data_IF_934894042678
#
_entry.id   IF_934894042678
#
_cell.length_a   1.000
_cell.length_b   1.000
_cell.length_c   1.000
_cell.angle_alpha   90.00
_cell.angle_beta   90.00
_cell.angle_gamma   90.00
#
_symmetry.space_group_name_H-M   'P 1'
#
loop_
_entity.id
_entity.type
_entity.pdbx_description
1 polymer ?
#
# COMPACT_ATOMS: atom_id res chain seq x y z
N UNK A 1 4.16 0.13 -35.14
CA UNK A 1 4.57 1.48 -34.80
C UNK A 1 5.24 1.44 -33.59
N UNK A 2 6.43 2.22 -33.78
CA UNK A 2 7.35 2.50 -33.26
C UNK A 2 7.26 3.62 -32.18
N UNK A 3 8.10 3.10 -31.11
CA UNK A 3 7.94 4.49 -29.55
C UNK A 3 7.85 5.86 -30.47
N UNK A 4 8.38 5.91 -31.65
CA UNK A 4 8.30 7.59 -31.99
C UNK A 4 7.28 8.03 -32.42
N UNK A 5 6.45 7.33 -32.75
CA UNK A 5 5.21 7.35 -33.78
C UNK A 5 4.07 7.63 -32.49
N UNK A 6 4.21 6.82 -31.74
CA UNK A 6 3.22 6.76 -30.14
C UNK A 6 3.36 7.63 -29.16
N UNK A 7 4.30 8.21 -29.31
CA UNK A 7 4.55 9.21 -28.05
C UNK A 7 4.24 10.63 -29.12
N UNK A 8 4.27 10.38 -30.39
CA UNK A 8 4.08 11.90 -31.00
C UNK A 8 2.25 12.09 -31.03
N UNK A 9 1.93 10.87 -31.47
CA UNK A 9 -0.11 10.70 -31.00
C UNK A 9 -0.48 11.68 -29.95
N UNK A 10 0.17 11.45 -28.65
CA UNK A 10 0.18 12.06 -27.22
C UNK A 10 0.62 13.26 -27.56
N UNK A 11 2.00 13.63 -27.97
CA UNK A 11 2.09 14.91 -28.55
C UNK A 11 1.09 16.21 -29.39
N UNK A 12 0.43 15.45 -30.31
CA UNK A 12 0.03 16.00 -31.13
C UNK A 12 -1.05 16.04 -30.41
N UNK A 13 -1.57 15.37 -29.51
CA UNK A 13 -3.23 15.60 -29.02
C UNK A 13 -3.16 16.87 -27.97
N UNK A 14 -1.53 17.03 -27.16
CA UNK A 14 -1.86 18.07 -26.64
C UNK A 14 -1.21 19.59 -27.51
N UNK A 15 -0.83 19.04 -29.19
CA UNK A 15 -0.93 19.85 -29.66
C UNK A 15 -2.37 20.32 -30.36
N UNK A 16 -3.19 19.89 -30.09
CA UNK A 16 -4.52 20.52 -30.55
C UNK A 16 -5.08 21.18 -29.65
N UNK A 17 -4.41 21.60 -28.11
CA UNK A 17 -5.55 22.24 -27.19
C UNK A 17 -3.84 23.10 -26.76
N UNK A 18 -4.05 24.41 -27.08
CA UNK A 18 -2.67 25.14 -26.84
C UNK A 18 -2.59 25.67 -25.33
N UNK A 19 -3.81 25.76 -24.62
CA UNK A 19 -4.18 26.30 -23.75
C UNK A 19 -3.68 25.25 -22.50
N UNK A 20 -4.28 23.98 -23.04
CA UNK A 20 -3.53 23.18 -21.86
C UNK A 20 -1.90 22.78 -21.88
N UNK A 21 -1.58 22.97 -23.43
CA UNK A 21 -0.19 22.46 -23.59
C UNK A 21 1.00 23.46 -22.53
N UNK A 22 0.20 24.51 -22.77
CA UNK A 22 0.71 25.75 -22.11
C UNK A 22 0.96 25.28 -20.52
N UNK A 23 -0.21 24.99 -19.78
CA UNK A 23 -0.51 24.61 -18.38
C UNK A 23 0.57 23.56 -18.11
N UNK A 24 0.46 22.60 -19.06
CA UNK A 24 1.77 21.06 -19.09
C UNK A 24 2.99 21.64 -19.49
N UNK A 25 3.40 22.42 -19.85
CA UNK A 25 4.67 22.87 -19.85
C UNK A 25 5.18 23.68 -18.67
N UNK A 26 4.17 24.34 -17.81
CA UNK A 26 4.52 24.43 -17.12
C UNK A 26 4.53 23.67 -15.86
N UNK A 27 3.60 22.91 -15.45
CA UNK A 27 3.52 21.57 -14.80
C UNK A 27 4.82 20.44 -15.47
N UNK A 28 5.55 20.52 -16.21
CA UNK A 28 7.09 19.82 -16.70
C UNK A 28 8.18 20.60 -16.06
N UNK A 29 7.93 21.69 -15.99
CA UNK A 29 9.09 22.33 -15.59
C UNK A 29 9.10 22.45 -14.28
N UNK A 30 8.04 22.47 -13.36
CA UNK A 30 7.70 23.09 -11.81
C UNK A 30 7.93 21.80 -11.02
N UNK A 31 7.22 20.37 -11.55
CA UNK A 31 6.65 19.33 -11.26
C UNK A 31 5.86 19.62 -9.92
N UNK A 32 4.84 21.02 -9.74
CA UNK A 32 3.99 21.53 -8.69
C UNK A 32 2.52 20.19 -8.92
N UNK A 33 2.71 19.76 -7.41
CA UNK A 33 1.72 18.28 -7.34
C UNK A 33 0.32 19.30 -8.05
N UNK A 34 -0.21 20.44 -7.17
CA UNK A 34 -1.42 21.38 -7.32
C UNK A 34 -1.43 21.51 -8.65
N UNK A 35 -0.42 21.72 -9.61
CA UNK A 35 -0.97 21.98 -11.35
C UNK A 35 -0.89 20.49 -11.96
N UNK A 36 -0.12 19.43 -11.18
CA UNK A 36 -0.58 18.06 -11.91
C UNK A 36 -2.17 17.68 -11.69
N UNK A 37 -2.37 17.91 -10.41
CA UNK A 37 -3.73 17.69 -10.02
C UNK A 37 -4.38 18.32 -10.80
N UNK A 38 -4.77 19.43 -10.82
CA UNK A 38 -5.62 20.41 -12.24
C UNK A 38 -5.81 19.45 -13.18
N UNK A 39 -4.45 18.87 -13.89
CA UNK A 39 -4.12 18.42 -15.42
C UNK A 39 -4.62 17.22 -14.81
N UNK A 40 -4.97 16.51 -14.42
CA UNK A 40 -5.73 15.00 -14.05
C UNK A 40 -7.17 15.24 -15.58
N UNK A 41 -8.13 16.30 -14.33
CA UNK A 41 -9.45 15.98 -15.60
C UNK A 41 -9.12 16.59 -16.76
N UNK A 42 -7.81 17.42 -17.23
CA UNK A 42 -7.90 17.69 -18.56
C UNK A 42 -7.35 16.29 -19.02
N UNK A 43 -6.39 15.79 -18.88
CA UNK A 43 -5.98 14.41 -19.05
C UNK A 43 -6.95 13.16 -19.66
N UNK A 44 -7.78 13.49 -18.50
CA UNK A 44 -9.02 12.79 -18.93
C UNK A 44 -10.20 12.78 -19.82
N UNK A 45 -10.18 13.93 -19.67
CA UNK A 45 -11.08 14.67 -20.75
C UNK A 45 -10.42 14.85 -21.74
N UNK A 46 -9.94 16.11 -22.47
CA UNK A 46 -10.07 16.89 -23.53
C UNK A 46 -8.35 16.29 -24.20
N UNK A 47 -7.60 15.80 -23.43
CA UNK A 47 -6.11 15.07 -24.21
C UNK A 47 -7.03 13.77 -24.55
N UNK A 48 -7.61 13.29 -23.95
CA UNK A 48 -7.94 11.59 -24.12
C UNK A 48 -8.90 11.76 -25.23
N UNK A 49 -9.89 12.71 -25.38
CA UNK A 49 -10.69 12.94 -26.59
C UNK A 49 -9.61 13.19 -27.84
N UNK A 50 -8.80 14.46 -27.87
CA UNK A 50 -7.74 14.66 -28.93
C UNK A 50 -7.07 13.36 -29.35
N UNK A 51 -6.41 12.01 -28.47
CA UNK A 51 -5.66 10.87 -28.94
C UNK A 51 -6.95 9.86 -29.59
N UNK A 52 -8.00 10.32 -28.88
CA UNK A 52 -9.22 9.34 -30.19
C UNK A 52 -9.44 9.75 -31.38
N UNK A 53 -9.56 11.19 -31.35
CA UNK A 53 -9.38 11.63 -33.14
C UNK A 53 -8.45 11.27 -33.98
N UNK A 54 -6.99 10.94 -33.68
CA UNK A 54 -5.55 10.80 -33.73
C UNK A 54 -5.70 9.54 -34.62
N UNK A 55 -6.48 8.42 -33.23
CA UNK A 55 -6.79 6.60 -33.77
C UNK A 55 -7.32 6.35 -34.46
N UNK A 56 -8.64 8.00 -34.82
CA UNK A 56 -9.56 7.12 -35.63
C UNK A 56 -9.52 7.47 -37.33
N UNK A 57 -7.69 7.87 -37.23
CA UNK A 57 -7.46 7.65 -38.61
C UNK A 57 -6.85 6.67 -39.21
N UNK A 58 -6.13 5.87 -38.20
CA UNK A 58 -5.46 4.43 -37.94
C UNK A 58 -6.14 3.13 -38.25
N UNK A 59 -5.59 2.25 -39.63
CA UNK A 59 -5.88 1.08 -39.84
C UNK A 59 -6.33 0.55 -38.91
N UNK A 60 -6.26 -0.95 -38.96
CA UNK A 60 -6.48 -2.24 -38.03
C UNK A 60 -5.13 -2.40 -37.76
N UNK A 61 -4.08 -2.71 -38.56
CA UNK A 61 -2.61 -2.53 -38.05
C UNK A 61 -1.95 -1.61 -37.53
N UNK A 62 -2.19 -0.43 -37.79
CA UNK A 62 -1.73 0.60 -36.65
C UNK A 62 -2.14 0.91 -35.79
N UNK A 63 -3.88 0.48 -35.70
CA UNK A 63 -4.24 0.60 -33.62
C UNK A 63 -4.11 -0.55 -32.77
N UNK A 64 -3.92 -2.22 -33.69
CA UNK A 64 -3.24 -3.31 -33.08
C UNK A 64 -2.08 -2.95 -32.50
N UNK A 65 -1.04 -1.77 -33.07
CA UNK A 65 0.31 -2.09 -32.53
C UNK A 65 0.52 -0.25 -31.72
N UNK A 66 -0.76 0.26 -31.98
CA UNK A 66 -1.10 1.55 -30.51
C UNK A 66 -1.07 0.88 -29.62
N UNK A 67 -1.86 0.07 -29.27
CA UNK A 67 -2.79 -0.79 -28.37
C UNK A 67 -1.20 -1.37 -27.52
N UNK A 68 -0.44 -2.80 -28.40
CA UNK A 68 0.29 -2.96 -27.75
C UNK A 68 1.51 -2.03 -27.46
N UNK A 69 1.69 -0.89 -27.64
CA UNK A 69 2.71 0.10 -27.30
C UNK A 69 2.24 1.04 -25.99
N UNK A 70 0.67 1.13 -25.98
CA UNK A 70 0.19 1.47 -24.43
C UNK A 70 0.10 0.23 -23.36
N UNK A 71 0.12 -1.06 -24.01
CA UNK A 71 0.33 -2.07 -22.79
C UNK A 71 1.50 -2.44 -21.69
N UNK A 72 2.75 -2.24 -23.19
CA UNK A 72 4.01 -2.52 -23.10
C UNK A 72 4.27 -0.71 -22.30
N UNK A 73 4.29 0.30 -22.25
CA UNK A 73 4.59 1.28 -21.62
C UNK A 73 3.99 1.30 -19.94
N UNK A 74 2.61 1.03 -19.69
CA UNK A 74 1.99 0.70 -19.31
C UNK A 74 2.50 -0.40 -17.84
N UNK A 75 3.11 -1.70 -18.70
CA UNK A 75 3.56 -3.37 -17.93
C UNK A 75 5.10 -1.97 -17.45
N UNK A 76 5.96 -1.48 -18.41
CA UNK A 76 7.28 -1.26 -18.41
C UNK A 76 7.29 -0.46 -16.52
N UNK A 77 6.61 0.28 -16.33
CA UNK A 77 6.33 1.50 -15.23
C UNK A 77 5.41 0.63 -14.32
N UNK A 78 4.79 -0.27 -14.57
CA UNK A 78 4.37 -1.23 -13.27
C UNK A 78 5.32 -1.85 -12.20
N UNK A 79 5.69 -1.10 -11.72
CA UNK A 79 7.23 -0.88 -10.60
C UNK A 79 6.60 -0.62 -8.94
N UNK A 80 7.18 -1.68 -8.25
CA UNK A 80 6.93 -1.58 -6.74
C UNK A 80 7.43 0.12 -6.12
N UNK A 81 8.47 0.83 -6.79
CA UNK A 81 9.13 2.13 -6.23
C UNK A 81 8.41 3.38 -6.79
N UNK A 82 7.86 2.64 -8.08
CA UNK A 82 6.53 4.08 -8.42
C UNK A 82 5.48 4.73 -7.83
N UNK A 83 4.68 2.77 -7.70
CA UNK A 83 3.67 2.61 -6.71
C UNK A 83 3.39 3.55 -5.36
N UNK A 84 4.47 3.02 -4.46
CA UNK A 84 4.93 3.85 -3.73
C UNK A 84 4.97 5.69 -3.41
N UNK A 85 4.45 6.18 -4.88
CA UNK A 85 4.39 7.86 -4.52
C UNK A 85 2.81 8.02 -5.57
N UNK A 86 2.70 7.03 -5.40
CA UNK A 86 1.35 7.04 -6.95
C UNK A 86 0.40 6.71 -5.62
N UNK A 87 0.18 6.38 -4.53
CA UNK A 87 -0.97 5.76 -3.90
C UNK A 87 -2.37 5.55 -3.66
N UNK A 88 -2.37 4.91 -5.02
CA UNK A 88 -3.24 4.34 -5.47
C UNK A 88 -3.54 2.47 -4.91
N UNK A 89 -4.93 1.87 -4.58
CA UNK A 89 -5.04 0.76 -4.61
C UNK A 89 -5.21 0.35 -5.94
N UNK A 90 -4.49 -1.37 -6.00
CA UNK A 90 -4.11 -2.04 -7.26
C UNK A 90 -4.84 -1.39 -8.33
N UNK A 91 -5.95 -0.92 -9.05
CA UNK A 91 -7.04 -0.41 -9.61
C UNK A 91 -6.37 1.23 -9.91
N UNK A 92 -6.04 1.98 -8.57
CA UNK A 92 -5.48 2.99 -8.38
C UNK A 92 -4.04 3.08 -8.97
N UNK A 93 -3.47 2.19 -8.94
CA UNK A 93 -2.19 2.76 -9.40
C UNK A 93 -1.90 2.33 -11.10
N UNK A 94 -3.14 1.32 -11.72
CA UNK A 94 -3.36 1.55 -13.49
C UNK A 94 -3.12 3.19 -13.62
N UNK A 95 -4.61 3.55 -12.52
CA UNK A 95 -4.98 4.94 -13.53
C UNK A 95 -4.06 5.81 -13.24
N UNK A 96 -3.26 6.11 -11.88
CA UNK A 96 -1.73 7.06 -11.97
C UNK A 96 -1.02 6.50 -12.78
N UNK A 97 -0.87 4.92 -13.56
CA UNK A 97 -0.07 4.54 -14.65
C UNK A 97 -1.05 5.17 -16.08
N UNK A 98 -2.02 5.54 -16.25
CA UNK A 98 -2.85 5.96 -17.15
C UNK A 98 -2.45 7.31 -17.63
N UNK A 99 -2.37 8.25 -16.01
CA UNK A 99 -2.06 9.77 -16.30
C UNK A 99 -1.05 10.20 -16.71
N UNK A 100 0.30 9.02 -16.60
CA UNK A 100 1.78 9.56 -16.45
C UNK A 100 1.77 9.39 -18.27
N UNK A 101 1.50 8.24 -18.57
CA UNK A 101 1.74 8.34 -19.85
C UNK A 101 1.03 8.83 -20.74
N UNK A 102 -0.21 9.48 -20.24
CA UNK A 102 -1.28 10.71 -21.26
C UNK A 102 -0.28 12.74 -20.99
N UNK A 103 0.10 12.11 -19.89
CA UNK A 103 0.68 13.40 -19.69
C UNK A 103 2.42 13.38 -20.86
N UNK A 104 2.70 12.29 -21.31
CA UNK A 104 3.54 12.10 -22.48
C UNK A 104 4.86 11.76 -22.10
N UNK A 105 5.70 11.60 -23.10
CA UNK A 105 7.32 11.09 -22.74
C UNK A 105 8.25 12.08 -21.70
N UNK A 106 7.92 13.01 -21.54
CA UNK A 106 9.01 14.06 -20.73
C UNK A 106 8.35 13.62 -19.52
N UNK A 107 7.57 13.50 -18.96
CA UNK A 107 6.93 13.54 -17.80
C UNK A 107 7.18 11.91 -17.47
N UNK A 108 6.62 10.66 -18.42
CA UNK A 108 7.16 9.28 -18.31
C UNK A 108 8.44 9.63 -18.35
N UNK A 109 9.55 9.68 -18.93
CA UNK A 109 10.76 9.52 -18.80
C UNK A 109 11.04 10.15 -17.35
N UNK A 110 10.53 11.41 -16.85
CA UNK A 110 10.84 12.10 -15.44
C UNK A 110 10.64 11.40 -13.59
N UNK A 111 9.73 10.60 -14.53
CA UNK A 111 9.23 9.05 -13.21
C UNK A 111 10.15 8.07 -13.89
N UNK A 112 10.15 7.76 -14.90
CA UNK A 112 10.57 6.13 -14.80
C UNK A 112 12.00 6.29 -14.09
N UNK A 113 12.83 7.65 -14.65
CA UNK A 113 14.52 7.65 -13.37
C UNK A 113 14.06 7.64 -12.29
N UNK A 114 13.15 8.42 -11.97
CA UNK A 114 13.06 9.20 -10.80
C UNK A 114 11.46 8.92 -9.99
N UNK A 115 11.06 7.81 -9.46
CA UNK A 115 10.14 7.49 -9.11
C UNK A 115 9.08 8.71 -7.80
N UNK A 116 10.11 9.20 -7.02
CA UNK A 116 9.76 10.02 -5.94
C UNK A 116 9.42 11.49 -6.72
N UNK A 117 9.20 11.53 -7.79
CA UNK A 117 8.69 12.43 -8.87
C UNK A 117 7.14 12.73 -9.14
N UNK A 118 6.71 11.54 -9.11
CA UNK A 118 5.41 10.78 -9.38
C UNK A 118 4.68 11.67 -8.64
N UNK A 119 3.17 12.06 -8.48
CA UNK A 119 2.31 12.78 -7.64
C UNK A 119 1.00 11.84 -7.68
N UNK A 120 0.82 11.68 -6.51
CA UNK A 120 0.21 11.11 -5.63
C UNK A 120 -1.71 11.31 -5.79
N UNK A 121 -2.25 10.43 -6.24
CA UNK A 121 -3.35 9.92 -6.67
C UNK A 121 -3.72 10.81 -7.88
N UNK A 122 -2.76 10.80 -8.81
CA UNK A 122 -2.81 11.89 -10.61
C UNK A 122 -3.39 10.67 -11.18
N UNK A 123 -4.99 10.80 -11.41
CA UNK A 123 -5.59 9.15 -12.08
C UNK A 123 -5.91 9.80 -13.31
N UNK A 124 -6.18 8.79 -14.45
CA UNK A 124 -6.60 9.52 -15.96
C UNK A 124 -6.97 7.87 -16.59
N UNK A 125 -8.00 6.94 -15.97
CA UNK A 125 -7.85 5.12 -16.01
C UNK A 125 -8.17 5.56 -17.85
N UNK A 126 -9.14 6.13 -18.60
CA UNK A 126 -9.22 5.94 -19.87
C UNK A 126 -8.25 6.33 -21.48
N UNK A 127 -7.01 7.24 -20.83
CA UNK A 127 -6.30 6.95 -21.52
C UNK A 127 -5.49 5.46 -21.67
N UNK A 128 -4.87 4.51 -21.06
CA UNK A 128 -4.86 2.95 -20.86
C UNK A 128 -5.73 2.68 -21.80
N UNK A 129 -6.75 2.30 -21.80
CA UNK A 129 -7.92 1.73 -22.32
C UNK A 129 -8.64 2.82 -23.85
N UNK A 130 -8.34 3.68 -24.25
CA UNK A 130 -9.14 4.78 -25.19
C UNK A 130 -8.40 3.91 -26.51
N UNK A 131 -7.45 3.17 -26.76
CA UNK A 131 -7.54 2.28 -28.26
C UNK A 131 -8.23 1.18 -28.50
N UNK A 132 -8.43 0.64 -27.26
CA UNK A 132 -9.61 -0.75 -27.12
C UNK A 132 -10.30 0.14 -27.17
N UNK A 133 -11.41 1.38 -27.09
CA UNK A 133 -12.19 1.63 -27.27
C UNK A 133 -12.01 1.66 -28.74
N UNK A 134 -11.48 2.57 -29.69
CA UNK A 134 -11.60 2.93 -30.56
C UNK A 134 -11.47 1.78 -31.69
N UNK A 135 -10.96 0.56 -31.08
CA UNK A 135 -10.97 -0.47 -31.76
C UNK A 135 -11.95 -1.22 -32.21
N UNK A 136 -12.38 -1.13 -30.89
CA UNK A 136 -14.31 -1.82 -30.85
C UNK A 136 -15.05 -1.03 -32.04
N UNK A 137 -15.30 0.38 -31.62
CA UNK A 137 -16.08 1.54 -32.59
C UNK A 137 -15.42 0.91 -34.07
N UNK A 138 -14.45 1.02 -34.53
CA UNK A 138 -13.99 0.68 -36.08
C UNK A 138 -13.76 -0.73 -36.35
N UNK A 139 -13.70 -1.64 -35.79
CA UNK A 139 -14.16 -2.78 -36.64
C UNK A 139 -15.19 -4.19 -36.11
N UNK A 140 -15.52 -3.43 -35.25
CA UNK A 140 -16.75 -4.27 -34.57
C UNK A 140 -16.72 -5.03 -33.71
N UNK A 141 -15.24 -5.49 -33.06
CA UNK A 141 -14.79 -6.29 -32.53
C UNK A 141 -13.73 -6.24 -30.76
N UNK A 142 -13.80 -7.35 -29.95
CA UNK A 142 -13.29 -6.39 -28.55
C UNK A 142 -11.62 -6.30 -29.75
N UNK A 143 -10.49 -5.90 -29.03
CA UNK A 143 -9.29 -6.47 -29.15
C UNK A 143 -8.96 -7.30 -28.67
N UNK A 144 -8.22 -7.87 -28.09
CA UNK A 144 -8.09 -9.03 -27.53
C UNK A 144 -6.63 -8.46 -26.68
N UNK A 145 -7.33 -8.30 -25.35
CA UNK A 145 -6.43 -7.27 -24.33
C UNK A 145 -5.45 -8.53 -23.72
N UNK A 146 -4.19 -7.43 -23.20
CA UNK A 146 -2.87 -9.21 -22.44
C UNK A 146 -2.14 -9.72 -23.76
N UNK A 147 -2.60 -9.50 -25.09
CA UNK A 147 -1.96 -10.09 -25.75
C UNK A 147 -0.43 -10.46 -26.02
N UNK A 148 -0.08 -9.13 -25.23
CA UNK A 148 1.45 -9.24 -25.46
C UNK A 148 2.06 -8.71 -23.59
N UNK A 149 1.17 -7.67 -23.49
CA UNK A 149 1.56 -7.21 -21.92
C UNK A 149 0.43 -7.05 -21.25
N UNK A 150 0.41 -7.62 -20.34
CA UNK A 150 -0.74 -6.85 -19.06
C UNK A 150 -0.61 -5.85 -18.43
N UNK A 151 -1.84 -4.99 -18.67
CA UNK A 151 -1.35 -3.27 -17.89
C UNK A 151 -1.70 -3.72 -16.38
N UNK A 152 -1.98 -4.96 -15.48
CA UNK A 152 -2.69 -5.36 -14.47
C UNK A 152 -1.62 -4.51 -13.73
N UNK A 153 -1.89 -4.21 -12.41
CA UNK A 153 -0.91 -3.72 -11.71
C UNK A 153 -0.42 -5.45 -11.02
N UNK A 154 1.02 -5.78 -10.82
CA UNK A 154 2.03 -6.66 -10.18
C UNK A 154 2.01 -7.50 -11.84
N UNK A 155 1.74 -7.18 -12.75
CA UNK A 155 2.05 -7.63 -13.99
C UNK A 155 3.21 -7.66 -14.45
N UNK A 156 4.19 -7.24 -14.00
CA UNK A 156 5.48 -7.16 -14.52
C UNK A 156 6.78 -7.76 -13.39
N UNK A 157 6.60 -8.73 -13.51
CA UNK A 157 7.25 -9.23 -12.00
C UNK A 157 8.49 -8.43 -11.82
N UNK A 158 9.21 -8.44 -12.79
CA UNK A 158 10.50 -7.76 -12.40
C UNK A 158 10.38 -6.64 -11.49
N UNK A 159 9.53 -5.70 -12.23
CA UNK A 159 8.92 -4.49 -11.65
C UNK A 159 8.87 -4.29 -10.17
N UNK A 160 8.81 -5.52 -9.48
CA UNK A 160 8.12 -6.00 -8.05
C UNK A 160 8.89 -6.94 -7.56
N UNK A 161 9.88 -7.62 -8.09
CA UNK A 161 10.85 -8.24 -7.69
C UNK A 161 12.25 -7.62 -7.59
N UNK A 162 12.74 -8.13 -5.98
CA UNK A 162 13.47 -7.60 -5.01
C UNK A 162 15.09 -7.51 -5.65
N UNK A 163 15.81 -8.57 -6.74
CA UNK A 163 16.59 -9.06 -7.18
C UNK A 163 17.62 -8.34 -8.14
N UNK A 164 16.91 -7.29 -8.90
CA UNK A 164 17.51 -6.81 -10.05
C UNK A 164 18.46 -5.12 -9.80
N UNK A 165 17.92 -4.44 -8.50
CA UNK A 165 18.86 -3.17 -8.46
C UNK A 165 19.72 -3.04 -7.66
N UNK A 166 21.20 -3.96 -7.75
CA UNK A 166 21.59 -4.46 -6.72
C UNK A 166 23.23 -2.85 -6.41
N UNK A 167 22.71 -2.08 -7.16
CA UNK A 167 23.69 -0.69 -7.20
C UNK A 167 23.19 0.67 -6.80
N UNK A 168 22.26 0.61 -6.56
CA UNK A 168 21.45 1.98 -5.70
C UNK A 168 20.57 2.06 -4.74
N UNK A 169 20.40 1.04 -3.52
CA UNK A 169 19.90 1.35 -2.47
C UNK A 169 20.13 1.10 -1.46
N UNK A 170 20.92 1.79 -0.81
CA UNK A 170 21.63 1.91 0.78
C UNK A 170 19.70 2.92 1.26
N UNK A 171 19.04 2.23 2.26
CA UNK A 171 17.83 3.00 2.67
C UNK A 171 16.81 3.04 1.76
N UNK A 172 15.71 2.09 1.55
CA UNK A 172 14.38 1.53 1.25
C UNK A 172 14.39 0.88 2.72
N UNK A 173 13.39 1.47 3.16
CA UNK A 173 12.82 0.91 4.58
C UNK A 173 11.46 0.49 3.94
N UNK A 174 11.39 -0.52 5.54
CA UNK A 174 10.98 -2.08 4.54
C UNK A 174 9.44 -1.44 5.70
N UNK A 175 8.35 -1.52 4.02
CA UNK A 175 7.23 -1.20 4.74
C UNK A 175 6.37 -2.23 4.72
N UNK A 176 5.32 -2.35 5.67
CA UNK A 176 4.36 -4.01 6.81
C UNK A 176 5.48 -4.72 6.84
N UNK A 177 4.74 -5.81 7.17
CA UNK A 177 5.24 -7.09 7.79
C UNK A 177 6.06 -7.66 6.42
N UNK A 178 7.06 -7.99 6.80
CA UNK A 178 8.33 -9.06 5.52
C UNK A 178 9.42 -9.89 6.20
N UNK A 179 8.57 -11.22 5.55
CA UNK A 179 9.35 -12.33 6.74
C UNK A 179 10.80 -12.68 6.03
N UNK A 180 10.55 -11.98 4.66
CA UNK A 180 12.49 -12.16 3.95
C UNK A 180 13.15 -11.16 4.39
N UNK A 181 12.92 -10.24 5.20
CA UNK A 181 13.83 -9.39 6.02
C UNK A 181 13.45 -9.16 7.14
N UNK A 182 13.01 -9.80 7.85
CA UNK A 182 12.97 -10.07 9.20
C UNK A 182 14.09 -10.78 9.92
N UNK A 183 14.11 -10.48 11.19
CA UNK A 183 15.38 -10.43 11.96
C UNK A 183 14.93 -12.01 12.12
N UNK A 184 16.19 -13.18 11.73
CA UNK A 184 16.13 -14.72 11.47
C UNK A 184 15.57 -15.19 12.68
N UNK A 185 15.68 -14.76 14.09
CA UNK A 185 15.03 -15.17 15.65
C UNK A 185 14.02 -14.75 15.28
N UNK A 186 13.01 -13.96 14.86
CA UNK A 186 11.46 -13.67 14.90
C UNK A 186 10.99 -14.80 13.91
N UNK A 187 11.57 -15.11 12.78
CA UNK A 187 11.16 -16.31 12.12
C UNK A 187 11.24 -17.54 12.11
N UNK A 188 12.45 -17.87 13.17
CA UNK A 188 12.42 -19.07 14.07
C UNK A 188 11.41 -19.31 15.23
N UNK A 189 11.17 -18.27 15.67
CA UNK A 189 10.75 -18.26 16.75
C UNK A 189 8.89 -18.04 16.65
N UNK A 190 8.79 -17.72 15.34
CA UNK A 190 7.36 -17.61 14.66
C UNK A 190 7.21 -18.28 13.07
N UNK A 191 7.23 -19.26 13.02
CA UNK A 191 7.43 -19.81 11.63
C UNK A 191 5.94 -19.64 10.86
N UNK A 192 5.48 -19.90 11.50
CA UNK A 192 3.78 -19.41 11.85
C UNK A 192 3.23 -18.92 10.34
N UNK A 193 2.82 -19.19 9.54
CA UNK A 193 2.55 -18.28 8.14
C UNK A 193 1.52 -16.86 8.10
N UNK A 194 0.30 -17.09 9.17
CA UNK A 194 -0.60 -16.31 9.78
C UNK A 194 0.41 -14.80 10.05
N UNK A 195 1.26 -15.38 10.72
CA UNK A 195 2.10 -13.60 11.33
C UNK A 195 2.43 -13.13 10.38
N UNK A 196 3.09 -13.50 9.31
CA UNK A 196 3.87 -12.98 8.03
C UNK A 196 2.68 -12.65 6.86
N UNK A 197 1.38 -12.25 6.93
CA UNK A 197 0.54 -12.60 6.10
C UNK A 197 0.03 -11.33 6.39
N UNK A 198 0.56 -10.03 5.65
CA UNK A 198 -0.21 -8.64 6.06
C UNK A 198 -1.77 -9.05 5.09
N UNK A 199 -2.67 -9.28 5.28
CA UNK A 199 -3.81 -9.43 4.29
C UNK A 199 -4.49 -10.25 5.51
N UNK A 200 -3.94 -11.17 6.13
CA UNK A 200 -5.10 -12.11 7.34
C UNK A 200 -5.51 -11.05 8.39
N UNK A 201 -6.67 -10.34 8.54
CA UNK A 201 -7.31 -9.80 9.48
C UNK A 201 -7.19 -10.46 10.86
N UNK A 202 -6.81 -11.89 11.21
CA UNK A 202 -6.77 -12.35 12.57
C UNK A 202 -4.90 -12.50 12.90
N UNK A 203 -4.45 -11.78 11.90
CA UNK A 203 -2.43 -11.77 12.26
C UNK A 203 -2.35 -10.41 13.09
N UNK A 204 -1.74 -10.13 14.02
CA UNK A 204 -1.16 -9.05 14.77
C UNK A 204 -0.64 -7.58 13.67
N UNK A 205 -0.19 -7.94 12.58
CA UNK A 205 -0.25 -7.20 11.54
C UNK A 205 -0.82 -6.62 9.80
N UNK A 206 -1.94 -7.94 10.10
CA UNK A 206 -3.00 -8.23 9.08
C UNK A 206 -3.98 -7.04 8.83
N UNK A 207 -4.38 -6.62 10.16
CA UNK A 207 -5.32 -5.56 10.58
C UNK A 207 -4.86 -4.29 10.43
N UNK A 208 -5.71 -2.99 9.69
CA UNK A 208 -5.15 -1.66 9.67
C UNK A 208 -4.20 -1.28 11.32
N UNK A 209 -5.14 -1.60 11.97
CA UNK A 209 -3.71 -1.23 13.54
C UNK A 209 -3.23 -1.93 13.69
N UNK A 210 -3.01 -2.98 13.41
CA UNK A 210 -1.73 -3.46 13.58
C UNK A 210 -0.47 -3.45 12.67
N UNK A 211 -0.92 -3.07 11.09
CA UNK A 211 0.15 -2.48 10.04
C UNK A 211 0.48 -0.97 10.22
N UNK A 212 -0.19 -0.05 11.31
CA UNK A 212 0.15 1.20 11.60
C UNK A 212 0.90 1.22 13.37
N UNK A 213 0.68 0.27 13.59
CA UNK A 213 1.21 -0.09 14.77
C UNK A 213 3.05 -0.47 14.98
N UNK A 214 2.83 -1.07 13.49
CA UNK A 214 4.14 -1.83 13.11
C UNK A 214 5.04 -0.20 12.36
N UNK A 215 4.39 0.36 11.46
CA UNK A 215 5.12 1.21 11.10
C UNK A 215 5.30 2.57 12.01
N UNK A 216 4.55 2.81 12.60
CA UNK A 216 4.93 3.68 14.23
C UNK A 216 5.53 3.13 14.89
N UNK A 217 5.91 1.70 15.10
CA UNK A 217 6.99 1.56 16.18
C UNK A 217 8.08 1.78 15.16
N UNK A 218 8.60 1.34 14.02
CA UNK A 218 9.71 1.64 13.39
C UNK A 218 9.68 3.62 12.85
N UNK A 219 9.01 4.11 12.86
CA UNK A 219 9.15 5.62 12.65
C UNK A 219 9.77 6.11 14.44
N UNK A 220 9.10 5.57 15.31
CA UNK A 220 9.72 6.24 16.85
C UNK A 220 11.00 5.41 16.55
N UNK A 221 11.04 4.34 16.67
CA UNK A 221 12.87 3.76 16.76
C UNK A 221 13.86 4.40 16.17
N UNK A 222 13.70 4.96 14.73
CA UNK A 222 14.39 5.73 13.88
C UNK A 222 14.30 6.96 14.99
N UNK A 223 13.23 7.71 15.15
CA UNK A 223 13.64 8.82 16.35
C UNK A 223 14.21 9.01 17.29
N UNK A 224 14.54 7.39 17.96
CA UNK A 224 14.50 7.32 19.55
C UNK A 224 15.44 5.74 19.19
N UNK A 225 16.98 5.64 18.80
CA UNK A 225 17.35 4.67 18.72
C UNK A 225 17.88 3.90 20.30
N UNK A 226 18.50 4.97 21.07
CA UNK A 226 18.76 4.38 22.61
C UNK A 226 17.95 4.37 22.78
N UNK A 227 16.67 4.36 23.05
CA UNK A 227 15.65 4.94 24.36
C UNK A 227 14.62 3.10 24.56
N UNK A 228 14.50 2.84 25.63
CA UNK A 228 13.54 1.56 25.96
C UNK A 228 12.93 1.61 25.46
N UNK A 229 12.23 0.44 24.41
CA UNK A 229 10.92 0.29 23.77
C UNK A 229 10.10 0.33 24.77
N UNK A 230 9.91 0.59 25.81
CA UNK A 230 9.08 0.32 26.67
C UNK A 230 8.16 2.27 27.23
N UNK A 231 8.53 2.97 26.38
CA UNK A 231 8.37 4.23 26.29
C UNK A 231 7.43 4.57 25.22
N UNK A 232 7.56 3.48 23.91
CA UNK A 232 7.16 3.39 22.79
C UNK A 232 5.54 3.16 23.64
N UNK A 233 5.57 1.51 23.99
CA UNK A 233 4.37 0.99 24.02
C UNK A 233 3.61 1.86 25.24
N UNK A 234 4.50 2.30 25.88
CA UNK A 234 3.51 3.81 26.79
C UNK A 234 3.03 4.75 26.06
N UNK A 235 3.62 5.36 25.12
CA UNK A 235 2.86 6.63 24.02
C UNK A 235 2.04 5.45 23.66
N UNK A 236 1.83 4.35 23.15
CA UNK A 236 0.83 3.54 22.46
C UNK A 236 -0.61 4.16 23.27
N UNK A 237 -0.13 2.87 24.56
CA UNK A 237 -1.18 2.90 25.23
C UNK A 237 -1.90 3.98 25.61
N UNK A 238 -1.13 5.32 26.08
CA UNK A 238 -1.57 6.68 26.36
C UNK A 238 -2.46 7.30 25.48
N UNK A 239 -2.27 7.00 23.97
CA UNK A 239 -2.68 7.71 23.06
C UNK A 239 -4.16 7.20 21.91
N UNK A 240 -3.72 5.55 22.27
CA UNK A 240 -5.06 4.80 21.65
C UNK A 240 -5.76 4.49 22.28
N UNK A 241 -5.60 4.58 23.60
CA UNK A 241 -6.51 3.77 24.71
C UNK A 241 -6.99 5.22 25.65
N UNK A 242 -6.80 6.49 25.24
CA UNK A 242 -6.67 6.83 26.12
C UNK A 242 -6.69 7.17 27.77
N UNK A 243 -6.02 6.37 27.90
CA UNK A 243 -5.56 5.87 29.38
C UNK A 243 -4.35 6.09 30.01
N UNK A 244 -4.37 6.33 31.51
CA UNK A 244 -2.42 6.29 31.89
C UNK A 244 -1.88 4.97 31.44
N UNK A 245 -0.88 5.01 31.24
CA UNK A 245 0.09 3.75 31.33
C UNK A 245 0.16 2.68 32.42
N UNK A 246 -0.24 3.45 33.43
CA UNK A 246 -0.41 2.86 34.81
C UNK A 246 -1.88 2.06 35.23
N UNK A 247 -2.86 2.68 34.55
CA UNK A 247 -4.20 1.95 33.97
C UNK A 247 -4.30 0.51 33.30
N UNK A 248 -3.19 0.88 32.84
CA UNK A 248 -2.90 -0.83 31.38
C UNK A 248 -2.28 -1.47 32.41
N UNK A 249 -3.25 -2.66 33.21
CA UNK A 249 -2.60 -3.78 34.16
C UNK A 249 -3.53 -4.59 34.33
N UNK A 250 -3.01 -6.09 34.99
CA UNK A 250 -3.79 -6.99 35.18
C UNK A 250 -5.41 -6.99 35.47
N UNK A 251 -6.07 -6.02 35.76
CA UNK A 251 -6.78 -5.59 36.16
C UNK A 251 -8.01 -5.89 35.46
N UNK A 252 -7.38 -5.38 33.78
CA UNK A 252 -8.16 -5.41 32.47
C UNK A 252 -8.41 -6.82 32.12
N UNK A 253 -7.59 -7.63 32.87
CA UNK A 253 -7.94 -9.22 32.58
C UNK A 253 -9.31 -10.10 32.95
N UNK A 254 -10.38 -9.19 33.87
CA UNK A 254 -11.29 -9.29 34.57
C UNK A 254 -12.53 -9.89 33.32
N UNK A 255 -12.74 -11.05 33.11
CA UNK A 255 -13.83 -11.48 32.38
C UNK A 255 -14.96 -10.71 32.72
N UNK A 256 -15.66 -10.50 33.84
CA UNK A 256 -16.63 -9.17 34.04
C UNK A 256 -16.53 -8.07 33.84
N UNK A 257 -15.15 -7.51 33.89
CA UNK A 257 -15.25 -5.87 33.27
C UNK A 257 -15.18 -5.81 32.11
N UNK A 258 -14.40 -6.62 31.28
CA UNK A 258 -14.96 -7.02 29.70
C UNK A 258 -16.10 -7.11 29.57
N UNK A 259 -16.59 -8.04 29.64
CA UNK A 259 -18.22 -8.22 29.83
C UNK A 259 -19.20 -7.20 29.66
N UNK A 260 -18.99 -6.99 30.78
CA UNK A 260 -19.50 -5.08 31.23
C UNK A 260 -19.64 -3.95 30.35
N UNK A 261 -18.46 -4.05 29.78
CA UNK A 261 -17.70 -3.32 28.54
C UNK A 261 -18.27 -3.11 27.55
N UNK A 262 -18.29 -4.55 27.61
CA UNK A 262 -19.39 -5.10 25.91
C UNK A 262 -20.65 -5.11 25.81
N UNK A 263 -20.90 -4.61 27.17
CA UNK A 263 -22.34 -4.41 27.45
C UNK A 263 -23.02 -3.25 27.37
N UNK A 264 -22.30 -2.25 27.76
CA UNK A 264 -22.20 -0.85 27.73
C UNK A 264 -22.25 -0.43 26.57
N UNK A 265 -23.67 0.04 25.71
CA UNK A 265 -23.81 0.94 24.62
C UNK A 265 -22.71 2.60 24.45
N UNK A 266 -22.22 2.79 25.87
CA UNK A 266 -21.10 3.85 25.05
C UNK A 266 -20.30 3.31 25.51
N UNK A 267 -19.50 2.00 25.45
CA UNK A 267 -18.84 2.00 25.14
C UNK A 267 -18.16 1.09 24.08
N UNK A 268 -16.84 1.82 23.32
CA UNK A 268 -16.29 0.94 22.23
C UNK A 268 -15.05 -0.12 22.44
N UNK A 269 -15.95 -1.42 22.59
CA UNK A 269 -15.07 -2.25 22.88
C UNK A 269 -14.15 -2.76 21.25
N UNK A 270 -14.31 -2.29 20.28
CA UNK A 270 -13.76 -2.20 19.27
C UNK A 270 -12.26 -1.30 19.41
N UNK A 271 -12.16 -0.29 19.65
CA UNK A 271 -11.85 0.81 19.77
C UNK A 271 -10.84 0.41 21.20
N UNK A 272 -11.49 0.27 22.26
CA UNK A 272 -10.99 0.42 23.55
C UNK A 272 -10.52 -1.05 24.44
N UNK A 273 -10.25 -2.06 23.43
CA UNK A 273 -10.10 -2.92 23.60
C UNK A 273 -9.54 -3.69 22.35
N UNK A 274 -10.36 -3.77 21.42
CA UNK A 274 -9.06 -4.83 20.16
C UNK A 274 -8.23 -3.45 19.75
N UNK A 275 -8.54 -2.54 19.20
CA UNK A 275 -7.45 -1.54 18.42
C UNK A 275 -6.48 -1.71 19.33
N UNK A 276 -6.58 -0.88 20.55
CA UNK A 276 -5.44 -0.94 21.45
C UNK A 276 -4.80 -2.18 21.84
N UNK A 277 -5.11 -3.18 22.27
CA UNK A 277 -4.53 -4.20 22.38
C UNK A 277 -3.54 -4.48 20.93
N UNK A 278 -3.80 -4.51 19.76
CA UNK A 278 -3.84 -4.44 19.02
C UNK A 278 -2.04 -3.90 18.59
N UNK A 279 -2.45 -2.28 18.74
CA UNK A 279 -1.09 -1.71 18.40
C UNK A 279 -0.54 -2.14 19.40
N UNK A 280 -0.75 -2.53 20.92
CA UNK A 280 0.05 -2.62 21.64
C UNK A 280 0.92 -3.76 21.45
N UNK A 281 0.36 -4.82 20.93
CA UNK A 281 1.23 -6.14 20.55
C UNK A 281 1.91 -5.90 19.40
N UNK A 282 1.22 -5.12 17.68
CA UNK A 282 2.23 -4.67 16.89
C UNK A 282 2.98 -4.27 17.36
N UNK A 283 3.53 -3.09 18.10
CA UNK A 283 4.48 -1.85 18.70
C UNK A 283 5.33 -3.30 19.11
N UNK A 284 5.11 -4.04 20.51
CA UNK A 284 5.75 -5.28 20.85
C UNK A 284 6.50 -6.05 19.73
N UNK A 285 5.74 -6.97 19.50
CA UNK A 285 6.28 -7.59 17.80
C UNK A 285 6.76 -6.88 16.74
N UNK A 286 6.73 -5.50 16.81
CA UNK A 286 7.66 -5.06 15.63
C UNK A 286 8.93 -4.99 16.12
N UNK A 287 9.52 -4.71 17.58
CA UNK A 287 10.94 -4.91 18.00
C UNK A 287 11.53 -6.28 18.03
N UNK A 288 10.37 -7.56 17.95
CA UNK A 288 11.20 -8.53 17.65
C UNK A 288 11.80 -9.02 15.92
N UNK A 289 10.55 -8.47 15.17
CA UNK A 289 10.63 -8.55 14.21
C UNK A 289 12.02 -7.97 13.20
N UNK A 290 12.23 -6.50 13.58
CA UNK A 290 13.12 -5.83 13.18
C UNK A 290 14.54 -6.27 13.89
N UNK A 291 14.57 -6.35 15.26
CA UNK A 291 15.68 -6.48 16.10
C UNK A 291 15.85 -7.69 16.31
N UNK A 292 15.36 -8.81 16.47
CA UNK A 292 15.69 -9.99 16.52
C UNK A 292 15.21 -10.54 18.78
N UNK A 293 14.72 -9.42 19.12
CA UNK A 293 15.04 -8.98 20.37
C UNK A 293 13.36 -8.52 21.07
N UNK A 294 13.26 -8.65 22.28
CA UNK A 294 11.80 -7.95 22.69
C UNK A 294 12.70 -7.57 24.20
N UNK A 295 12.49 -6.48 24.82
CA UNK A 295 12.94 -5.62 25.82
C UNK A 295 12.07 -6.64 27.03
N UNK A 296 12.94 -6.85 28.02
CA UNK A 296 11.96 -7.91 29.49
C UNK A 296 11.02 -6.88 29.90
N UNK A 297 11.32 -6.21 30.19
CA UNK A 297 10.45 -4.59 30.52
C UNK A 297 9.14 -5.03 29.89
N UNK A 298 8.84 -5.10 28.55
CA UNK A 298 7.68 -5.00 27.58
C UNK A 298 6.70 -6.31 27.42
N UNK A 299 7.55 -7.03 28.19
CA UNK A 299 7.30 -8.47 27.98
C UNK A 299 5.51 -8.89 29.18
N UNK A 300 5.36 -8.48 30.18
CA UNK A 300 4.17 -8.18 30.86
C UNK A 300 2.93 -7.33 30.08
N UNK A 301 3.23 -6.22 29.78
CA UNK A 301 2.47 -5.57 29.16
C UNK A 301 1.80 -6.27 27.64
N UNK A 302 2.81 -6.66 27.02
CA UNK A 302 2.33 -7.43 25.53
C UNK A 302 1.72 -8.37 26.18
N UNK A 303 1.79 -9.18 27.39
CA UNK A 303 1.24 -10.62 27.94
C UNK A 303 -0.59 -10.22 27.98
N UNK A 304 -0.48 -8.79 28.99
CA UNK A 304 -1.73 -7.97 29.36
C UNK A 304 -2.42 -8.27 27.73
N UNK A 305 -2.25 -7.53 26.45
CA UNK A 305 -2.65 -7.07 25.50
C UNK A 305 -3.43 -8.74 24.94
N UNK A 306 -2.46 -9.99 24.71
CA UNK A 306 -3.01 -10.85 24.30
C UNK A 306 -3.55 -11.59 25.11
N UNK A 307 -3.53 -11.26 26.26
CA UNK A 307 -4.33 -12.18 27.18
C UNK A 307 -6.16 -11.32 27.53
N UNK A 308 -5.77 -10.79 27.29
CA UNK A 308 -6.97 -9.76 27.06
C UNK A 308 -8.33 -9.87 25.75
N UNK A 309 -7.12 -9.84 24.68
CA UNK A 309 -7.86 -10.46 23.63
C UNK A 309 -8.48 -11.55 23.19
N UNK A 310 -7.98 -12.65 23.80
CA UNK A 310 -8.25 -14.10 24.04
C UNK A 310 -9.64 -13.64 25.02
N UNK A 311 -9.73 -13.14 26.10
CA UNK A 311 -10.83 -13.21 26.91
C UNK A 311 -12.02 -12.60 26.18
N UNK A 312 -11.68 -11.61 25.32
CA UNK A 312 -12.27 -11.07 24.07
C UNK A 312 -12.56 -11.61 23.05
N UNK A 313 -12.45 -12.07 22.76
CA UNK A 313 -12.78 -12.81 21.39
C UNK A 313 -13.46 -14.08 22.21
N UNK A 314 -13.59 -14.76 23.18
CA UNK A 314 -14.64 -15.76 23.85
C UNK A 314 -15.46 -15.04 24.02
N UNK A 315 -15.67 -14.07 24.73
CA UNK A 315 -16.96 -13.14 25.33
C UNK A 315 -18.47 -13.44 24.28
N UNK A 316 -17.35 -13.00 22.89
CA UNK A 316 -18.09 -12.53 22.17
C UNK A 316 -19.18 -13.45 21.31
N UNK A 317 -20.81 -13.47 21.18
CA UNK A 317 -21.25 -14.91 21.19
C UNK A 317 -21.40 -14.85 19.53
N UNK A 318 -21.04 -16.27 19.29
CA UNK A 318 -20.98 -16.74 17.59
C UNK A 318 -20.33 -16.06 16.70
N UNK A 319 -19.35 -15.36 17.03
CA UNK A 319 -18.05 -14.95 16.01
C UNK A 319 -17.17 -16.37 15.65
N UNK A 320 -17.28 -16.54 13.97
CA UNK A 320 -16.95 -18.10 13.86
C UNK A 320 -15.66 -18.00 13.76
N UNK A 321 -14.83 -16.97 13.77
CA UNK A 321 -13.24 -16.88 13.33
C UNK A 321 -12.82 -17.21 15.57
N UNK A 322 -13.42 -17.32 15.83
CA UNK A 322 -12.85 -17.21 17.59
C UNK A 322 -12.07 -18.00 17.47
N UNK A 323 -11.90 -19.05 17.14
CA UNK A 323 -10.82 -20.83 17.38
C UNK A 323 -10.15 -20.59 16.68
N UNK A 324 -9.94 -19.72 15.70
CA UNK A 324 -8.32 -19.37 15.31
C UNK A 324 -7.86 -18.39 15.40
N UNK A 325 -8.54 -17.16 15.82
CA UNK A 325 -8.01 -16.07 16.46
C UNK A 325 -7.36 -16.27 17.74
N UNK A 326 -8.31 -16.94 18.62
CA UNK A 326 -7.29 -17.53 19.98
C UNK A 326 -6.19 -18.09 19.65
N UNK A 327 -6.16 -19.65 18.83
CA UNK A 327 -4.94 -20.42 18.32
C UNK A 327 -4.08 -19.37 17.55
N UNK A 328 -3.71 -18.25 17.58
CA UNK A 328 -2.94 -17.24 16.40
C UNK A 328 -2.35 -16.85 18.12
N UNK A 329 -3.38 -16.30 18.88
CA UNK A 329 -2.51 -15.09 19.97
C UNK A 329 -2.31 -16.40 20.77
N UNK A 330 -2.50 -17.45 21.20
CA UNK A 330 -1.52 -18.74 21.44
C UNK A 330 -0.18 -18.86 21.22
N UNK A 331 0.02 -18.55 20.00
CA UNK A 331 1.71 -18.40 19.18
C UNK A 331 2.10 -17.33 19.27
N UNK A 332 1.47 -16.05 19.21
CA UNK A 332 1.65 -15.00 19.97
C UNK A 332 2.57 -15.16 21.40
N UNK A 333 1.96 -15.64 22.04
CA UNK A 333 2.81 -16.08 23.68
C UNK A 333 2.89 -16.95 23.84
N UNK A 334 3.59 -17.98 23.13
CA UNK A 334 4.39 -18.82 22.76
C UNK A 334 5.79 -18.19 22.25
N UNK A 335 5.66 -17.54 21.32
CA UNK A 335 6.64 -16.88 21.06
C UNK A 335 7.32 -15.12 22.18
N UNK A 336 6.03 -14.87 23.06
CA UNK A 336 6.61 -13.90 23.67
C UNK A 336 7.17 -14.30 25.10
N UNK A 337 7.39 -15.51 25.29
CA UNK A 337 7.68 -16.14 26.59
C UNK A 337 9.49 -16.90 26.01
N UNK A 338 9.67 -17.53 24.67
CA UNK A 338 10.99 -17.50 24.17
C UNK A 338 11.95 -16.44 23.60
N UNK A 339 11.00 -14.68 23.13
CA UNK A 339 11.64 -13.63 23.05
C UNK A 339 12.47 -13.13 23.64
#
# INVERSE_FOLDING_TARGET
MNEIVFWQIIEDAWTAAPALQAMRASALQTNDPSLIEDLTGKVYGAITNNIRQILLGLDKEGLTKFNHMMEERLFHIDRKEIHQYTSGSDDGFLYCRCFIVGMGKAYYDMIDNNPAKATSDAEAEIVGFIGYVVYKELFGEDFVRYSVHSIETCANARGWDRKTNKETFMNDEIYGIDQDHAHKRAVALIPEEFFWDCSDELAPFGSDEGDEGLAEFRNWRKANPDTPTIECLKWTIESVGEMTFADYNENLLQAELIQRNMNDPDYDDQQYIFTLDISVIATGFGQLVDEGVMDTANKPIIKIAIERQIIWAQLIAGWEHTAEYVSNLNVLKRALEEA
#
